data_IF_154257008409
#
_entry.id   IF_154257008409
#
_cell.length_a   1.000
_cell.length_b   1.000
_cell.length_c   1.000
_cell.angle_alpha   90.00
_cell.angle_beta   90.00
_cell.angle_gamma   90.00
#
_symmetry.space_group_name_H-M   'P 1'
#
loop_
_entity.id
_entity.type
_entity.pdbx_description
1 polymer ?
#
# COMPACT_ATOMS: atom_id res chain seq x y z
N UNK A 1 10.15 0.73 20.23
CA UNK A 1 11.56 0.75 19.65
C UNK A 1 11.09 0.98 18.12
N UNK A 2 11.40 1.84 17.27
CA UNK A 2 11.50 1.79 15.85
C UNK A 2 12.81 1.57 15.08
N UNK A 3 12.72 0.91 14.37
CA UNK A 3 13.75 0.30 13.56
C UNK A 3 13.45 0.33 12.09
N UNK A 4 14.82 0.80 11.20
CA UNK A 4 14.93 1.02 9.92
C UNK A 4 15.59 0.57 9.50
N UNK A 5 15.50 -0.14 8.49
CA UNK A 5 16.22 -1.11 7.64
C UNK A 5 16.21 -0.54 5.40
N UNK A 6 17.48 -0.59 5.15
CA UNK A 6 17.42 0.52 3.79
C UNK A 6 17.83 -0.83 3.17
N UNK A 7 17.30 -1.63 2.01
CA UNK A 7 17.31 -2.44 1.31
C UNK A 7 17.87 -2.36 0.22
N UNK A 8 19.30 -3.55 -0.09
CA UNK A 8 20.35 -3.05 -1.30
C UNK A 8 19.35 -2.39 -3.22
N UNK A 9 17.93 -2.41 -2.96
CA UNK A 9 17.20 -1.85 -4.04
C UNK A 9 16.89 -0.38 -3.60
N UNK A 10 17.00 -0.10 -2.83
CA UNK A 10 16.69 1.48 -2.02
C UNK A 10 15.42 1.52 -1.22
N UNK A 11 14.66 0.45 -1.23
CA UNK A 11 13.83 0.01 -0.44
C UNK A 11 13.65 0.50 1.14
N UNK A 12 13.00 1.42 1.57
CA UNK A 12 13.25 1.64 3.21
C UNK A 12 12.16 1.21 4.14
N UNK A 13 12.53 0.25 5.22
CA UNK A 13 11.93 -0.32 5.86
C UNK A 13 12.00 0.26 7.27
N UNK A 14 10.97 0.37 7.50
CA UNK A 14 10.71 1.57 9.19
C UNK A 14 9.59 0.62 10.04
N UNK A 15 9.56 -0.10 11.14
CA UNK A 15 8.74 -0.63 12.06
C UNK A 15 9.24 -0.25 13.46
N UNK A 16 8.04 -0.41 14.24
CA UNK A 16 7.71 0.15 15.53
C UNK A 16 6.86 -1.03 16.26
N UNK A 17 7.76 -1.71 16.90
CA UNK A 17 6.55 -2.50 17.90
C UNK A 17 6.12 -2.14 19.27
N UNK A 18 4.56 -2.06 18.86
CA UNK A 18 4.08 -1.83 20.30
C UNK A 18 3.58 -2.76 20.80
N UNK A 19 4.11 -3.35 22.44
CA UNK A 19 3.73 -4.67 22.90
C UNK A 19 2.52 -4.95 23.25
N UNK A 20 1.95 -3.96 23.59
CA UNK A 20 0.14 -3.70 24.22
C UNK A 20 -0.61 -3.77 23.13
N UNK A 21 -0.45 -3.59 21.33
CA UNK A 21 -0.75 -3.45 20.56
C UNK A 21 -1.20 -5.27 20.14
N UNK A 22 -2.44 -5.72 19.27
CA UNK A 22 -3.29 -6.61 19.45
C UNK A 22 -3.50 -6.87 17.53
N UNK A 23 -2.99 -5.56 17.09
CA UNK A 23 -3.24 -5.15 15.39
C UNK A 23 -2.08 -4.97 15.15
N UNK A 24 -2.08 -5.17 13.70
CA UNK A 24 -0.45 -4.53 13.02
C UNK A 24 -1.31 -3.94 11.75
N UNK A 25 -0.75 -2.63 11.84
CA UNK A 25 -0.98 -1.54 10.34
C UNK A 25 0.51 -1.32 9.90
N UNK A 26 0.32 -1.64 8.45
CA UNK A 26 1.22 -1.74 7.01
C UNK A 26 0.88 -0.80 6.25
N UNK A 27 1.96 0.05 5.89
CA UNK A 27 1.68 0.84 4.80
C UNK A 27 3.04 0.69 3.65
N UNK A 28 2.49 0.63 2.90
CA UNK A 28 3.85 1.48 1.55
C UNK A 28 3.56 2.89 0.37
N UNK A 29 4.30 3.33 0.99
CA UNK A 29 4.33 4.69 0.59
C UNK A 29 5.63 4.86 -0.62
N UNK A 30 4.44 5.44 -1.97
CA UNK A 30 5.70 5.51 -2.85
C UNK A 30 5.47 6.96 -4.00
N UNK A 31 7.08 7.24 -3.71
CA UNK A 31 7.35 9.00 -4.16
C UNK A 31 6.76 9.27 -5.37
N UNK A 32 5.72 8.68 -5.64
CA UNK A 32 4.88 9.19 -6.89
C UNK A 32 3.66 9.20 -6.84
N UNK A 33 2.93 10.35 -7.00
CA UNK A 33 2.13 11.17 -6.78
C UNK A 33 1.35 12.33 -7.85
N UNK A 34 0.25 12.37 -7.27
CA UNK A 34 -0.24 14.05 -8.42
C UNK A 34 0.54 15.00 -8.61
N UNK A 35 1.71 15.28 -7.47
CA UNK A 35 2.62 16.94 -7.36
C UNK A 35 3.54 16.22 -8.73
N UNK A 36 3.81 15.07 -9.16
CA UNK A 36 4.82 14.09 -9.70
C UNK A 36 4.98 13.61 -11.22
N UNK A 37 3.08 14.60 -11.61
CA UNK A 37 2.83 14.27 -13.05
C UNK A 37 3.10 15.23 -13.93
N UNK A 38 2.97 15.33 -14.97
CA UNK A 38 3.21 16.14 -15.89
C UNK A 38 1.92 16.47 -16.35
N UNK A 39 1.22 17.46 -17.16
CA UNK A 39 0.31 17.37 -18.08
C UNK A 39 -0.79 16.75 -18.91
N UNK A 40 0.35 15.81 -19.59
CA UNK A 40 0.12 14.53 -20.59
C UNK A 40 -0.34 13.41 -19.52
N UNK A 41 0.38 13.32 -17.88
CA UNK A 41 -0.21 12.16 -17.32
C UNK A 41 -0.65 12.65 -16.01
N UNK A 42 -1.57 13.87 -16.71
CA UNK A 42 -2.41 14.34 -15.19
C UNK A 42 -3.41 13.32 -15.17
N UNK A 43 -3.28 12.96 -13.33
CA UNK A 43 -4.57 12.16 -12.98
C UNK A 43 -4.18 10.27 -13.21
N UNK A 44 -2.79 10.36 -13.38
CA UNK A 44 -2.27 8.42 -13.92
C UNK A 44 -2.37 8.13 -12.31
N UNK A 45 -1.65 8.97 -11.53
CA UNK A 45 -1.34 8.10 -9.77
C UNK A 45 -2.88 7.68 -9.42
N UNK A 46 -3.60 8.75 -9.14
CA UNK A 46 -5.38 8.73 -9.00
C UNK A 46 -6.04 7.19 -9.62
N UNK A 47 -5.47 7.32 -11.30
CA UNK A 47 -6.18 6.06 -11.79
C UNK A 47 -5.50 5.22 -11.27
N UNK A 48 -4.18 4.96 -11.17
CA UNK A 48 -3.25 3.47 -10.59
C UNK A 48 -4.13 3.05 -8.99
N UNK A 49 -4.13 4.41 -7.84
CA UNK A 49 -4.46 3.87 -6.69
C UNK A 49 -6.23 2.99 -7.26
N UNK A 50 -7.14 3.76 -8.10
CA UNK A 50 -8.36 2.87 -8.04
C UNK A 50 -8.45 1.49 -8.71
N UNK A 51 -7.24 1.18 -9.51
CA UNK A 51 -6.90 -0.39 -9.99
C UNK A 51 -6.14 -1.16 -8.85
N UNK A 52 -5.99 -0.69 -8.13
CA UNK A 52 -5.03 -1.55 -7.07
C UNK A 52 -6.02 -2.88 -6.52
N UNK A 53 -7.41 -2.35 -6.10
CA UNK A 53 -8.22 -3.60 -5.83
C UNK A 53 -8.79 -4.03 -7.06
N UNK A 54 -8.92 -3.93 -8.24
CA UNK A 54 -9.53 -4.52 -9.56
C UNK A 54 -8.85 -5.98 -9.60
N UNK A 55 -8.01 -6.35 -9.03
CA UNK A 55 -7.23 -7.72 -9.68
C UNK A 55 -5.95 -8.00 -9.63
N UNK A 56 -5.43 -8.48 -10.05
CA UNK A 56 -4.38 -8.84 -10.50
C UNK A 56 -3.86 -10.07 -10.80
N UNK A 57 -2.89 -10.40 -11.56
CA UNK A 57 -2.89 -11.70 -12.16
C UNK A 57 -2.87 -13.24 -12.04
N UNK A 58 -2.86 -13.03 -9.94
CA UNK A 58 -3.08 -13.89 -9.38
C UNK A 58 -3.99 -14.09 -8.01
N UNK A 59 -4.61 -12.88 -8.14
CA UNK A 59 -5.66 -12.46 -7.64
C UNK A 59 -6.98 -11.55 -8.52
N UNK A 60 -8.50 -12.23 -8.52
CA UNK A 60 -9.33 -11.39 -8.44
C UNK A 60 -9.51 -10.35 -7.29
N UNK A 61 -10.46 -9.12 -8.21
CA UNK A 61 -10.78 -8.06 -6.85
C UNK A 61 -11.41 -9.11 -5.78
N UNK A 62 -12.67 -9.96 -6.03
CA UNK A 62 -13.07 -10.87 -4.85
C UNK A 62 -12.28 -11.15 -4.41
N UNK A 63 -11.14 -11.92 -4.77
CA UNK A 63 -10.38 -12.81 -3.23
C UNK A 63 -9.84 -11.92 -3.18
N UNK A 64 -9.79 -10.49 -3.58
CA UNK A 64 -8.26 -9.67 -2.47
C UNK A 64 -9.53 -9.19 -1.24
N UNK A 65 -10.74 -8.83 -1.70
CA UNK A 65 -11.73 -8.99 -0.23
C UNK A 65 -11.69 -9.84 0.44
N UNK A 66 -11.82 -10.75 0.09
CA UNK A 66 -12.22 -12.49 0.90
C UNK A 66 -10.91 -12.41 1.89
N UNK A 67 -10.02 -12.51 1.21
CA UNK A 67 -8.48 -12.42 2.16
C UNK A 67 -8.36 -11.70 3.19
N UNK A 68 -8.59 -10.38 2.80
CA UNK A 68 -8.52 -9.27 3.89
C UNK A 68 -9.71 -9.47 4.81
N UNK A 69 -10.81 -9.88 4.66
CA UNK A 69 -12.31 -10.03 5.23
C UNK A 69 -11.55 -11.29 5.92
N UNK A 70 -11.21 -12.23 5.59
CA UNK A 70 -10.48 -13.47 6.74
C UNK A 70 -9.77 -12.85 7.83
N UNK A 71 -9.21 -11.93 7.76
CA UNK A 71 -8.30 -11.69 9.14
C UNK A 71 -9.24 -10.63 9.30
N UNK A 72 -10.10 -9.86 9.71
CA UNK A 72 -10.92 -8.56 9.54
C UNK A 72 -9.80 -7.57 9.52
N UNK A 73 -9.49 -7.35 8.42
CA UNK A 73 -8.56 -6.35 8.38
C UNK A 73 -9.29 -5.46 6.88
N UNK A 74 -8.54 -4.38 7.06
CA UNK A 74 -9.14 -3.01 5.79
C UNK A 74 -7.90 -2.62 5.14
N UNK A 75 -8.19 -2.83 3.87
CA UNK A 75 -7.61 -2.10 3.01
C UNK A 75 -7.85 -0.53 2.61
N UNK A 76 -7.05 0.27 2.11
CA UNK A 76 -7.01 1.54 1.87
C UNK A 76 -5.80 1.86 1.04
N UNK A 77 -5.83 2.79 -0.37
CA UNK A 77 -5.52 3.35 -0.77
C UNK A 77 -5.82 4.63 -0.95
N UNK A 78 -4.47 5.92 -0.81
CA UNK A 78 -4.68 7.20 -1.47
C UNK A 78 -3.49 7.82 -2.07
N UNK A 79 -4.27 8.96 -2.71
CA UNK A 79 -2.94 9.55 -3.87
C UNK A 79 -2.87 11.20 -3.18
#
# INVERSE_FOLDING_TARGET
MIRQTILDNGIRIITEQIPVAHSVSLGAWVTAGSRHEDAALSGISHFAEHMFFKGTEHRTARMIAREIDAVGGMLNAFT
#
